data_IF_743468725358
#
_entry.id   IF_743468725358
#
_cell.length_a   1.000
_cell.length_b   1.000
_cell.length_c   1.000
_cell.angle_alpha   90.00
_cell.angle_beta   90.00
_cell.angle_gamma   90.00
#
_symmetry.space_group_name_H-M   'P 1'
#
loop_
_entity.id
_entity.type
_entity.pdbx_description
1 polymer ?
#
# COMPACT_ATOMS: atom_id res chain seq x y z
N UNK A 1 -0.03 -22.05 58.99
CA UNK A 1 -1.29 -22.54 58.09
C UNK A 1 -1.70 -21.57 56.70
N UNK A 2 -1.95 -22.41 55.62
CA UNK A 2 -2.18 -22.21 54.15
C UNK A 2 -3.50 -21.24 54.38
N UNK A 3 -4.00 -20.71 53.08
CA UNK A 3 -4.74 -20.65 52.10
C UNK A 3 -4.73 -19.70 50.89
N UNK A 4 -4.75 -20.27 49.83
CA UNK A 4 -4.97 -19.14 48.64
C UNK A 4 -6.41 -18.58 48.15
N UNK A 5 -6.55 -17.79 47.76
CA UNK A 5 -7.31 -17.16 46.63
C UNK A 5 -6.85 -16.37 45.68
N UNK A 6 -6.40 -16.57 45.10
CA UNK A 6 -5.92 -16.03 43.05
C UNK A 6 -7.63 -16.18 42.46
N UNK A 7 -7.51 -15.08 42.15
CA UNK A 7 -8.26 -14.88 41.08
C UNK A 7 -7.77 -13.85 40.13
N UNK A 8 -7.52 -14.97 38.61
CA UNK A 8 -7.64 -14.65 37.43
C UNK A 8 -8.31 -13.28 36.51
N UNK A 9 -7.04 -12.64 36.40
CA UNK A 9 -8.04 -11.87 34.85
C UNK A 9 -7.20 -12.12 33.75
N UNK A 10 -7.80 -12.94 32.87
CA UNK A 10 -7.14 -13.13 31.64
C UNK A 10 -7.86 -11.79 30.77
N UNK A 11 -7.33 -11.31 29.59
CA UNK A 11 -6.07 -11.54 28.62
C UNK A 11 -6.61 -10.94 27.68
N UNK A 12 -5.72 -9.56 27.53
CA UNK A 12 -5.40 -8.92 26.44
C UNK A 12 -4.66 -9.14 26.42
N UNK A 13 -4.99 -9.46 24.51
CA UNK A 13 -3.81 -9.82 23.76
C UNK A 13 -3.06 -8.42 23.37
N UNK A 14 -2.32 -8.19 23.77
CA UNK A 14 -1.48 -7.00 23.51
C UNK A 14 -0.52 -7.54 22.27
N UNK A 15 -0.69 -6.86 20.54
CA UNK A 15 0.14 -6.66 19.72
C UNK A 15 0.97 -5.92 19.79
N UNK A 16 2.34 -6.58 20.91
CA UNK A 16 2.95 -5.59 21.22
C UNK A 16 3.91 -5.58 19.81
N UNK A 17 3.53 -4.32 18.93
CA UNK A 17 4.51 -4.19 17.78
C UNK A 17 5.79 -3.41 18.72
N UNK A 18 6.83 -3.74 19.10
CA UNK A 18 8.05 -3.67 19.81
C UNK A 18 8.63 -2.50 18.51
N UNK A 19 8.77 -1.58 18.67
CA UNK A 19 9.86 -0.97 17.97
C UNK A 19 11.28 -1.17 18.00
N UNK A 20 11.37 -1.97 16.87
CA UNK A 20 13.01 -2.44 16.20
C UNK A 20 13.51 -1.83 16.58
N UNK A 21 14.88 -1.24 17.58
CA UNK A 21 15.51 -0.35 17.71
C UNK A 21 16.49 -0.62 15.76
N UNK A 22 16.76 0.41 15.21
CA UNK A 22 16.97 1.00 14.21
C UNK A 22 18.43 1.28 14.10
N UNK A 23 19.72 0.23 14.94
CA UNK A 23 20.75 1.11 14.98
C UNK A 23 20.99 1.28 13.69
N UNK A 24 21.44 2.65 13.36
CA UNK A 24 22.82 3.13 12.38
C UNK A 24 23.25 2.85 11.47
N UNK A 25 23.29 1.66 10.95
CA UNK A 25 23.46 1.42 9.53
C UNK A 25 23.75 2.12 8.56
N UNK A 26 24.05 3.03 8.48
CA UNK A 26 24.65 3.94 7.35
C UNK A 26 24.43 2.73 6.33
N UNK A 27 23.34 3.61 4.95
CA UNK A 27 23.02 3.05 4.18
C UNK A 27 24.46 2.68 3.05
N UNK A 28 24.98 1.35 2.65
CA UNK A 28 26.26 0.74 2.11
C UNK A 28 26.08 0.50 1.04
N UNK A 29 26.19 1.58 0.24
CA UNK A 29 25.52 1.21 -1.46
C UNK A 29 26.60 0.30 -1.93
N UNK A 30 26.53 -0.91 -2.05
CA UNK A 30 26.76 -2.17 -2.80
C UNK A 30 26.06 -3.05 -2.94
N UNK A 31 24.71 -2.35 -3.94
CA UNK A 31 24.40 -3.50 -5.02
C UNK A 31 23.52 -2.44 -6.33
N UNK A 32 23.47 -3.17 -7.39
CA UNK A 32 23.05 -2.93 -8.78
C UNK A 32 22.14 -2.48 -8.47
N UNK A 33 20.91 -1.68 -8.89
CA UNK A 33 19.75 -1.57 -8.82
C UNK A 33 18.88 -2.25 -9.91
N UNK A 34 18.35 -3.30 -9.61
CA UNK A 34 17.70 -4.59 -10.79
C UNK A 34 16.26 -3.85 -10.83
N UNK A 35 16.22 -3.00 -12.60
CA UNK A 35 14.43 -3.22 -12.73
C UNK A 35 13.81 -2.59 -11.75
N UNK A 36 13.33 -1.44 -11.90
CA UNK A 36 12.17 -0.96 -11.64
C UNK A 36 10.79 -1.49 -11.86
N UNK A 37 9.85 -2.29 -11.35
CA UNK A 37 9.04 -2.92 -11.92
C UNK A 37 8.20 -1.50 -12.00
N UNK A 38 7.28 -1.58 -12.93
CA UNK A 38 6.41 -0.64 -12.77
C UNK A 38 5.10 -0.46 -12.18
N UNK A 39 4.37 0.30 -11.83
CA UNK A 39 3.51 0.52 -10.17
C UNK A 39 2.40 -0.28 -11.02
N UNK A 40 2.09 -0.08 -11.61
CA UNK A 40 0.90 -0.88 -12.55
C UNK A 40 1.02 -2.72 -12.50
N UNK A 41 2.12 -2.89 -12.89
CA UNK A 41 2.68 -4.03 -12.83
C UNK A 41 2.83 -4.72 -11.27
N UNK A 42 3.26 -4.02 -10.07
CA UNK A 42 3.09 -4.49 -9.24
C UNK A 42 1.39 -4.51 -8.45
N UNK A 43 0.60 -3.41 -8.96
CA UNK A 43 -0.98 -3.42 -8.89
C UNK A 43 -1.36 -4.74 -9.18
N UNK A 44 -0.90 -4.85 -10.54
CA UNK A 44 -1.68 -6.21 -11.43
C UNK A 44 -1.19 -7.74 -10.59
N UNK A 45 0.07 -7.61 -9.85
CA UNK A 45 0.96 -8.60 -9.05
C UNK A 45 0.11 -9.08 -7.70
N UNK A 46 -0.39 -7.41 -7.09
CA UNK A 46 -0.89 -7.69 -5.82
C UNK A 46 -2.43 -8.04 -6.01
N UNK A 47 -3.25 -7.76 -7.10
CA UNK A 47 -4.33 -7.97 -7.41
C UNK A 47 -4.78 -9.53 -7.65
N UNK A 48 -3.71 -10.05 -8.75
CA UNK A 48 -3.36 -11.66 -9.00
C UNK A 48 -3.60 -12.65 -7.66
N UNK A 49 -2.76 -11.80 -6.89
CA UNK A 49 -2.16 -12.89 -5.52
C UNK A 49 -3.46 -12.84 -4.46
N UNK A 50 -4.00 -11.81 -4.29
CA UNK A 50 -5.18 -11.05 -3.58
C UNK A 50 -6.75 -11.89 -3.80
N UNK A 51 -6.62 -11.84 -5.47
CA UNK A 51 -8.04 -12.20 -5.88
C UNK A 51 -8.83 -13.25 -6.00
N UNK A 52 -8.86 -13.49 -4.79
CA UNK A 52 -10.07 -15.09 -4.49
C UNK A 52 -11.47 -14.59 -5.37
N UNK A 53 -11.21 -14.56 -6.28
CA UNK A 53 -12.97 -14.33 -6.69
C UNK A 53 -13.90 -15.57 -6.88
N UNK A 54 -14.76 -15.08 -5.45
CA UNK A 54 -15.75 -16.29 -4.96
C UNK A 54 -16.98 -15.96 -5.83
N UNK A 55 -16.75 -16.27 -7.04
CA UNK A 55 -17.77 -16.24 -8.22
C UNK A 55 -18.38 -17.86 -7.96
N UNK A 56 -18.75 -18.48 -6.63
CA UNK A 56 -19.74 -19.84 -6.91
C UNK A 56 -20.69 -19.86 -5.93
N UNK A 57 -20.62 -18.86 -5.31
CA UNK A 57 -21.84 -18.56 -3.64
C UNK A 57 -23.13 -17.80 -3.45
N UNK A 58 -22.81 -16.59 -4.44
CA UNK A 58 -24.25 -15.33 -4.38
C UNK A 58 -24.83 -15.38 -5.84
N UNK A 59 -26.19 -16.67 -5.23
CA UNK A 59 -27.56 -16.18 -6.24
C UNK A 59 -27.95 -14.99 -5.98
N UNK A 60 -27.48 -14.01 -5.22
CA UNK A 60 -28.17 -12.83 -4.97
C UNK A 60 -27.26 -11.68 -6.06
N UNK A 61 -27.89 -11.95 -7.19
CA UNK A 61 -27.89 -10.93 -8.60
C UNK A 61 -28.16 -9.34 -7.58
N UNK A 62 -28.86 -9.11 -6.91
CA UNK A 62 -28.94 -7.77 -6.25
C UNK A 62 -27.84 -7.02 -5.46
N UNK A 63 -26.74 -7.78 -5.54
CA UNK A 63 -25.88 -7.16 -4.81
C UNK A 63 -24.36 -6.66 -5.91
N UNK A 64 -24.84 -6.77 -7.40
CA UNK A 64 -23.91 -6.48 -8.53
C UNK A 64 -24.53 -5.35 -8.55
N UNK A 65 -25.83 -4.76 -8.55
CA UNK A 65 -26.52 -3.85 -9.26
C UNK A 65 -26.30 -2.10 -8.34
N UNK A 66 -24.85 -2.45 -8.65
CA UNK A 66 -24.60 -1.06 -8.01
C UNK A 66 -24.56 0.01 -9.14
N UNK A 67 -25.18 0.91 -9.58
CA UNK A 67 -24.95 1.52 -10.82
C UNK A 67 -23.69 2.65 -10.67
N UNK A 68 -23.37 2.96 -12.07
CA UNK A 68 -21.82 3.71 -12.38
C UNK A 68 -22.20 4.89 -11.74
N UNK A 69 -22.78 5.22 -11.46
CA UNK A 69 -23.68 6.91 -10.93
C UNK A 69 -23.11 6.48 -9.24
N UNK A 70 -22.98 6.07 -8.50
CA UNK A 70 -22.89 5.53 -7.25
C UNK A 70 -22.01 5.02 -7.29
N UNK A 71 -20.87 4.42 -8.14
CA UNK A 71 -19.51 4.65 -8.40
C UNK A 71 -18.74 5.47 -8.10
N UNK A 72 -19.21 6.39 -9.37
CA UNK A 72 -18.39 7.87 -9.29
C UNK A 72 -18.41 9.14 -7.98
N UNK A 73 -19.57 8.31 -7.54
CA UNK A 73 -19.36 9.54 -6.84
C UNK A 73 -19.09 9.17 -5.44
N UNK A 74 -19.08 7.55 -4.76
CA UNK A 74 -18.44 7.04 -4.14
C UNK A 74 -16.35 7.28 -4.01
N UNK A 75 -15.88 6.97 -5.82
CA UNK A 75 -14.58 7.38 -5.65
C UNK A 75 -14.24 8.77 -5.51
N UNK A 76 -14.89 9.77 -6.25
CA UNK A 76 -14.71 11.16 -5.76
C UNK A 76 -14.75 11.28 -4.68
N UNK A 77 -15.73 11.14 -3.79
CA UNK A 77 -15.75 11.00 -2.19
C UNK A 77 -14.73 10.65 -1.25
N UNK A 78 -14.44 9.68 -1.55
CA UNK A 78 -13.49 9.20 -0.78
C UNK A 78 -11.60 9.21 -1.43
N UNK A 79 -11.61 9.67 -2.73
CA UNK A 79 -10.04 9.57 -3.18
C UNK A 79 -10.19 10.76 -4.04
N UNK A 80 -11.13 12.02 -4.24
CA UNK A 80 -10.98 12.92 -5.24
C UNK A 80 -11.26 12.14 -6.90
N UNK A 81 -11.12 10.93 -7.16
CA UNK A 81 -10.80 10.12 -8.47
C UNK A 81 -12.30 9.87 -8.98
N UNK A 82 -12.34 10.82 -10.27
CA UNK A 82 -13.57 10.19 -10.82
C UNK A 82 -13.44 9.42 -11.44
N UNK A 83 -14.60 8.30 -11.56
CA UNK A 83 -14.60 6.99 -12.68
C UNK A 83 -13.61 7.47 -14.23
N UNK A 84 -13.86 8.72 -14.82
CA UNK A 84 -13.17 8.71 -15.87
C UNK A 84 -11.62 8.87 -16.07
N UNK A 85 -10.93 9.73 -14.65
CA UNK A 85 -9.51 9.26 -14.72
C UNK A 85 -8.88 7.64 -14.41
N UNK A 86 -10.13 7.27 -13.74
CA UNK A 86 -9.45 5.63 -13.46
C UNK A 86 -9.73 4.93 -14.64
N UNK A 87 -10.69 5.16 -15.26
CA UNK A 87 -10.60 4.55 -17.06
C UNK A 87 -9.87 5.07 -17.72
N UNK A 88 -9.20 6.02 -17.84
CA UNK A 88 -7.93 6.82 -18.29
C UNK A 88 -6.55 6.15 -17.60
N UNK A 89 -6.62 5.35 -16.89
CA UNK A 89 -5.67 5.24 -16.02
C UNK A 89 -5.44 3.64 -15.97
N UNK A 90 -6.62 3.08 -16.37
CA UNK A 90 -6.60 1.89 -16.74
C UNK A 90 -6.46 1.09 -18.19
N UNK A 91 -6.67 2.23 -19.18
CA UNK A 91 -6.44 2.03 -20.67
C UNK A 91 -7.19 1.26 -21.17
N UNK A 92 -6.51 -0.23 -21.71
CA UNK A 92 -6.66 -1.53 -22.27
C UNK A 92 -7.10 -2.39 -21.20
N UNK A 93 -6.31 -2.41 -19.52
CA UNK A 93 -7.45 -3.02 -19.07
C UNK A 93 -8.86 -2.64 -18.62
N UNK A 94 -9.05 -1.82 -18.75
CA UNK A 94 -10.90 -1.23 -18.40
C UNK A 94 -12.04 -2.52 -18.31
N UNK A 95 -11.73 -2.94 -19.44
CA UNK A 95 -12.63 -3.66 -19.86
C UNK A 95 -12.96 -5.29 -19.00
N UNK A 96 -11.47 -5.37 -18.22
CA UNK A 96 -11.37 -6.48 -17.54
C UNK A 96 -11.46 -6.31 -15.93
N UNK A 97 -12.11 -5.02 -15.88
CA UNK A 97 -12.17 -4.21 -14.13
C UNK A 97 -13.85 -3.76 -13.87
N UNK A 98 -14.32 -3.54 -15.54
CA UNK A 98 -15.22 -2.30 -14.89
C UNK A 98 -16.31 -2.56 -14.47
N UNK A 99 -16.80 -4.03 -14.55
CA UNK A 99 -18.14 -4.56 -13.42
C UNK A 99 -17.72 -5.25 -12.18
N UNK A 100 -16.58 -4.94 -11.97
CA UNK A 100 -15.88 -5.24 -10.40
C UNK A 100 -15.36 -4.40 -9.56
N UNK A 101 -16.72 -4.08 -8.99
CA UNK A 101 -16.90 -2.75 -7.79
C UNK A 101 -15.19 -2.81 -6.88
N UNK A 102 -14.49 -3.66 -6.25
CA UNK A 102 -14.06 -3.96 -5.47
C UNK A 102 -12.63 -3.98 -5.76
N UNK A 103 -12.42 -4.33 -7.61
CA UNK A 103 -10.95 -4.43 -8.28
C UNK A 103 -10.62 -2.36 -8.59
N UNK A 104 -12.01 -2.15 -9.09
CA UNK A 104 -12.21 -0.52 -9.39
C UNK A 104 -11.23 0.41 -7.78
N UNK A 105 -12.11 -0.55 -6.86
CA UNK A 105 -11.69 0.30 -5.03
C UNK A 105 -10.63 0.39 -5.09
N UNK A 106 -9.72 -0.94 -5.66
CA UNK A 106 -8.21 -1.10 -5.48
C UNK A 106 -7.21 0.06 -6.31
N UNK A 107 -7.80 0.26 -7.80
CA UNK A 107 -7.40 0.40 -8.52
C UNK A 107 -7.79 2.59 -8.75
N UNK A 108 -8.19 2.63 -7.94
CA UNK A 108 -8.32 3.66 -7.15
C UNK A 108 -7.84 4.78 -6.31
N UNK A 109 -7.46 3.57 -5.10
CA UNK A 109 -6.95 3.69 -3.86
C UNK A 109 -5.26 3.50 -4.34
N UNK A 110 -5.17 2.84 -5.33
CA UNK A 110 -3.53 2.88 -5.57
C UNK A 110 -3.08 4.25 -6.47
N UNK A 111 -4.37 4.62 -7.59
CA UNK A 111 -3.98 6.04 -8.47
C UNK A 111 -3.72 7.04 -7.53
N UNK A 112 -4.86 7.21 -6.08
CA UNK A 112 -4.62 8.41 -5.07
C UNK A 112 -3.04 8.16 -3.93
N UNK A 113 -2.68 6.74 -4.46
CA UNK A 113 -1.43 6.88 -3.45
C UNK A 113 -0.44 7.48 -4.59
N UNK A 114 -0.58 7.22 -5.72
CA UNK A 114 0.73 7.51 -6.68
C UNK A 114 0.63 9.03 -6.57
N UNK A 115 -0.67 9.55 -6.50
CA UNK A 115 -0.68 11.07 -6.67
C UNK A 115 -0.13 11.57 -5.50
N UNK A 116 -0.36 11.49 -4.49
CA UNK A 116 0.83 11.77 -2.99
C UNK A 116 1.50 11.38 -3.57
N UNK A 117 2.26 10.67 -3.84
CA UNK A 117 3.73 10.15 -3.68
C UNK A 117 4.14 10.78 -4.37
N UNK A 118 3.87 11.16 -6.11
CA UNK A 118 4.40 12.08 -6.92
C UNK A 118 4.67 13.68 -6.33
N UNK A 119 3.55 13.80 -5.35
CA UNK A 119 3.46 15.42 -4.40
C UNK A 119 4.75 15.14 -3.18
N UNK A 120 5.06 14.24 -3.27
CA UNK A 120 6.45 13.94 -2.09
C UNK A 120 5.26 13.62 -0.58
N UNK A 121 4.30 13.30 -0.75
CA UNK A 121 3.46 13.47 0.73
C UNK A 121 3.24 11.34 0.69
N UNK A 122 3.92 10.79 1.62
CA UNK A 122 3.94 9.80 2.23
C UNK A 122 2.22 9.34 2.50
N UNK A 123 1.76 7.83 1.75
CA UNK A 123 0.56 7.65 1.98
C UNK A 123 0.38 6.78 3.48
N UNK A 124 -1.10 7.22 3.78
CA UNK A 124 -1.03 6.90 5.32
C UNK A 124 -0.40 4.99 5.76
N UNK A 125 -0.44 4.11 4.67
CA UNK A 125 0.08 3.27 5.28
C UNK A 125 1.67 3.24 5.12
N UNK A 126 1.99 3.89 4.43
CA UNK A 126 3.55 3.89 4.73
C UNK A 126 4.44 4.23 5.62
N UNK A 127 4.14 2.99 6.60
CA UNK A 127 4.42 3.49 8.37
C UNK A 127 6.06 3.45 8.27
N UNK A 128 6.74 1.94 7.52
CA UNK A 128 7.72 1.67 7.89
C UNK A 128 8.78 2.81 7.27
N UNK A 129 10.07 2.43 7.88
CA UNK A 129 11.23 3.26 7.75
C UNK A 129 12.21 2.53 7.28
N UNK A 130 12.92 2.37 5.98
CA UNK A 130 13.67 1.98 5.28
C UNK A 130 15.07 2.82 4.57
N UNK A 131 15.85 2.30 4.32
CA UNK A 131 17.27 2.44 3.19
C UNK A 131 16.87 1.78 1.92
N UNK A 132 16.74 3.25 0.76
CA UNK A 132 17.61 3.01 -0.18
C UNK A 132 18.49 3.21 -0.60
N UNK A 133 19.12 2.63 -1.69
CA UNK A 133 20.80 3.00 -2.27
C UNK A 133 20.45 4.37 -2.62
N UNK A 134 19.34 4.80 -3.86
CA UNK A 134 19.25 5.57 -4.45
C UNK A 134 18.48 6.86 -3.51
N UNK A 135 17.97 6.85 -2.56
CA UNK A 135 16.81 7.74 -2.09
C UNK A 135 17.46 8.01 -1.14
N UNK A 136 18.20 7.10 -0.31
CA UNK A 136 18.68 7.24 1.30
C UNK A 136 17.23 6.70 2.28
N UNK A 137 17.20 7.19 3.27
CA UNK A 137 15.47 7.08 4.49
C UNK A 137 14.80 7.05 3.46
N UNK A 138 14.03 6.48 3.75
CA UNK A 138 12.58 6.71 2.83
C UNK A 138 11.36 5.64 3.78
N UNK A 139 10.07 6.61 3.73
CA UNK A 139 8.77 5.72 4.02
C UNK A 139 8.23 4.93 3.09
N UNK A 140 7.74 3.32 3.65
CA UNK A 140 7.41 2.51 2.64
C UNK A 140 6.32 1.92 3.36
N UNK A 141 5.69 0.98 2.20
CA UNK A 141 4.55 -0.29 2.59
C UNK A 141 5.23 -0.63 3.85
N UNK A 142 5.18 -1.34 4.81
CA UNK A 142 6.20 -2.56 5.40
C UNK A 142 6.30 -3.32 4.84
N UNK A 143 5.49 -3.87 3.75
CA UNK A 143 5.25 -5.31 3.43
C UNK A 143 6.28 -4.80 1.88
N UNK A 144 7.04 -3.98 1.32
CA UNK A 144 7.61 -4.04 0.73
C UNK A 144 9.09 -3.93 1.56
N UNK A 145 9.35 -4.12 3.07
CA UNK A 145 10.73 -4.25 3.49
C UNK A 145 11.05 -5.18 3.85
N UNK A 146 12.45 -6.25 3.69
CA UNK A 146 12.35 -7.12 3.55
C UNK A 146 13.47 -8.24 5.26
N UNK A 147 12.77 -8.91 4.87
CA UNK A 147 13.87 -9.40 6.74
C UNK A 147 15.24 -8.98 6.87
N UNK A 148 16.02 -8.49 5.76
CA UNK A 148 17.57 -7.74 6.06
C UNK A 148 17.36 -5.83 6.65
N UNK A 149 15.78 -5.52 6.24
CA UNK A 149 15.67 -4.11 6.81
C UNK A 149 15.56 -3.11 5.12
N UNK A 150 16.25 -3.85 4.14
CA UNK A 150 15.89 -3.11 2.77
C UNK A 150 15.02 -3.14 1.78
N UNK A 151 14.86 -2.29 1.30
CA UNK A 151 13.06 -1.65 0.48
C UNK A 151 13.27 -3.08 -0.68
N UNK A 152 12.40 -3.87 -1.47
CA UNK A 152 12.13 -4.80 -2.34
C UNK A 152 12.08 -3.92 -3.53
N UNK A 153 11.29 -3.06 -3.55
CA UNK A 153 11.34 -1.51 -4.47
C UNK A 153 10.61 -0.45 -3.90
N UNK A 154 12.02 0.53 -4.19
CA UNK A 154 11.33 1.80 -3.89
C UNK A 154 10.39 2.97 -4.33
N UNK A 155 9.33 3.02 -3.49
CA UNK A 155 8.42 4.00 -4.48
C UNK A 155 8.45 5.18 -4.96
N UNK A 156 9.56 5.70 -4.39
CA UNK A 156 10.13 7.17 -4.55
C UNK A 156 11.27 7.38 -5.45
N UNK A 157 11.99 6.38 -5.78
CA UNK A 157 13.32 6.49 -7.09
C UNK A 157 12.60 7.29 -8.35
N UNK A 158 11.24 6.55 -8.27
CA UNK A 158 10.84 7.66 -9.72
C UNK A 158 11.03 9.25 -9.58
N UNK A 159 10.69 9.59 -7.99
CA UNK A 159 11.01 11.08 -8.02
C UNK A 159 11.71 11.86 -8.05
N UNK A 160 12.80 10.90 -7.50
CA UNK A 160 14.17 10.94 -7.70
C UNK A 160 14.79 11.30 -8.76
N UNK A 161 14.25 10.28 -9.78
CA UNK A 161 14.99 10.22 -11.39
C UNK A 161 14.21 11.84 -11.78
N UNK A 162 13.37 12.22 -11.56
CA UNK A 162 12.37 13.69 -11.83
C UNK A 162 12.56 14.94 -11.41
N UNK A 163 13.49 14.41 -10.76
CA UNK A 163 13.58 15.89 -9.61
C UNK A 163 12.48 16.24 -8.32
N UNK A 164 11.97 15.65 -8.22
CA UNK A 164 10.36 15.60 -7.24
C UNK A 164 10.42 15.90 -5.98
N UNK A 165 9.94 15.76 -4.93
CA UNK A 165 9.83 16.10 -3.78
C UNK A 165 10.08 14.25 -3.31
N UNK A 166 10.67 13.88 -2.20
CA UNK A 166 11.06 12.99 -1.63
C UNK A 166 10.61 13.07 0.39
N UNK A 167 9.40 12.89 0.71
CA UNK A 167 9.36 12.95 2.47
C UNK A 167 10.32 12.35 3.02
N UNK A 168 10.96 12.84 4.13
CA UNK A 168 12.43 12.32 4.22
C UNK A 168 11.79 12.10 5.85
N UNK A 169 12.07 11.29 6.54
CA UNK A 169 11.64 10.39 7.79
C UNK A 169 12.35 11.32 8.77
N UNK A 170 11.78 11.95 9.54
CA UNK A 170 11.97 12.27 10.96
C UNK A 170 12.52 11.36 12.01
N UNK A 171 13.67 10.69 11.70
CA UNK A 171 14.22 9.79 12.45
C UNK A 171 14.88 10.82 13.94
N UNK A 172 14.22 11.20 14.85
CA UNK A 172 14.41 11.41 16.34
C UNK A 172 15.80 10.74 16.66
N UNK A 173 17.03 11.84 16.69
CA UNK A 173 18.18 11.43 17.61
C UNK A 173 18.27 11.03 18.79
#
# INVERSE_FOLDING_TARGET
MNNNNSKKLHGCIGIDAQPRNFDNKKCNPSHNPTATIGLKALAKQYLEKNWQCNSHVTKDKNRCNFTVQNLDNSFNSKYGISLRTLKEFLSDDWDGYKDNFEALELWADLLFKNQLIKQGMAPDNFTAITCCNSCGDVYVPPALVNNAGSVLGCPWCWNRANNLPIPKPIVSH
#
